data_IF_690098144595
#
_entry.id   IF_690098144595
#
_cell.length_a   1.000
_cell.length_b   1.000
_cell.length_c   1.000
_cell.angle_alpha   90.00
_cell.angle_beta   90.00
_cell.angle_gamma   90.00
#
_symmetry.space_group_name_H-M   'P 1'
#
loop_
_entity.id
_entity.type
_entity.pdbx_description
1 polymer ?
#
# COMPACT_ATOMS: atom_id res chain seq x y z
N UNK A 1 -35.95 -53.73 -45.02
CA UNK A 1 -35.51 -54.00 -43.18
C UNK A 1 -34.90 -52.59 -42.99
N UNK A 2 -34.75 -51.42 -44.16
CA UNK A 2 -34.27 -50.09 -43.64
C UNK A 2 -35.22 -49.01 -43.38
N UNK A 3 -36.51 -49.43 -43.61
CA UNK A 3 -37.81 -48.74 -43.15
C UNK A 3 -38.28 -48.34 -41.84
N UNK A 4 -38.22 -49.09 -41.07
CA UNK A 4 -38.94 -49.41 -39.76
C UNK A 4 -37.82 -48.65 -38.92
N UNK A 5 -36.63 -48.92 -38.72
CA UNK A 5 -35.49 -47.93 -38.31
C UNK A 5 -35.80 -46.14 -38.24
N UNK A 6 -35.51 -45.90 -39.43
CA UNK A 6 -36.19 -44.37 -39.55
C UNK A 6 -37.06 -43.60 -38.46
N UNK A 7 -38.18 -44.98 -38.67
CA UNK A 7 -39.48 -44.40 -37.77
C UNK A 7 -39.49 -44.34 -36.54
N UNK A 8 -38.43 -44.87 -35.92
CA UNK A 8 -38.30 -45.28 -34.12
C UNK A 8 -37.55 -43.96 -34.10
N UNK A 9 -36.65 -43.49 -34.96
CA UNK A 9 -35.89 -42.49 -34.27
C UNK A 9 -36.09 -41.52 -34.63
N UNK A 10 -37.53 -40.73 -35.53
CA UNK A 10 -38.15 -40.22 -35.75
C UNK A 10 -39.10 -39.62 -34.31
N UNK A 11 -39.65 -40.72 -33.79
CA UNK A 11 -40.50 -40.76 -32.71
C UNK A 11 -39.75 -40.57 -31.98
N UNK A 12 -38.76 -40.94 -31.09
CA UNK A 12 -37.64 -40.78 -29.91
C UNK A 12 -37.33 -39.38 -30.27
N UNK A 13 -37.31 -38.85 -31.57
CA UNK A 13 -36.75 -37.16 -31.63
C UNK A 13 -38.08 -36.00 -31.31
N UNK A 14 -39.26 -36.27 -31.64
CA UNK A 14 -40.53 -36.00 -31.05
C UNK A 14 -41.06 -35.94 -29.60
N UNK A 15 -40.66 -37.15 -28.81
CA UNK A 15 -40.81 -37.24 -27.50
C UNK A 15 -40.19 -36.41 -26.43
N UNK A 16 -38.70 -36.46 -26.95
CA UNK A 16 -37.59 -35.32 -26.35
C UNK A 16 -38.15 -33.88 -26.91
N UNK A 17 -38.28 -33.39 -27.44
CA UNK A 17 -38.67 -32.42 -27.89
C UNK A 17 -40.34 -31.88 -27.12
N UNK A 18 -41.22 -32.85 -26.99
CA UNK A 18 -42.25 -32.43 -26.46
C UNK A 18 -42.52 -32.66 -24.50
N UNK A 19 -41.01 -33.23 -23.96
CA UNK A 19 -40.80 -32.87 -22.96
C UNK A 19 -40.22 -31.91 -22.72
N UNK A 20 -39.22 -31.13 -23.01
CA UNK A 20 -38.52 -29.95 -22.89
C UNK A 20 -39.54 -28.91 -22.87
N UNK A 21 -40.90 -28.52 -23.34
CA UNK A 21 -41.62 -27.29 -23.46
C UNK A 21 -42.83 -27.76 -21.90
N UNK A 22 -42.21 -28.76 -20.39
CA UNK A 22 -43.09 -28.22 -19.78
C UNK A 22 -42.23 -28.06 -18.71
N UNK A 23 -41.10 -27.99 -18.56
CA UNK A 23 -40.61 -27.23 -17.29
C UNK A 23 -40.34 -25.86 -17.87
N UNK A 24 -41.26 -24.94 -17.95
CA UNK A 24 -40.68 -22.95 -17.45
C UNK A 24 -40.85 -23.25 -15.70
N UNK A 25 -39.79 -22.81 -15.45
CA UNK A 25 -40.07 -22.66 -14.08
C UNK A 25 -40.57 -21.46 -13.76
N UNK A 26 -41.48 -21.27 -12.73
CA UNK A 26 -42.60 -20.38 -12.02
C UNK A 26 -41.58 -19.31 -11.85
N UNK A 27 -42.38 -18.15 -12.04
CA UNK A 27 -41.87 -16.58 -11.86
C UNK A 27 -41.73 -16.76 -10.65
N UNK A 28 -39.99 -15.85 -10.20
CA UNK A 28 -39.35 -15.89 -8.67
C UNK A 28 -39.94 -14.48 -8.34
N UNK A 29 -41.66 -14.33 -7.79
CA UNK A 29 -41.64 -13.38 -7.08
C UNK A 29 -40.38 -12.93 -6.02
N UNK A 30 -39.97 -11.70 -6.97
CA UNK A 30 -39.13 -11.15 -5.83
C UNK A 30 -39.65 -10.42 -4.81
N UNK A 31 -40.14 -10.75 -3.61
CA UNK A 31 -40.82 -9.61 -2.67
C UNK A 31 -39.54 -8.98 -2.59
N UNK A 32 -39.95 -7.60 -2.98
CA UNK A 32 -39.14 -6.28 -2.60
C UNK A 32 -39.64 -5.85 -1.12
N UNK A 33 -39.64 -6.30 -0.18
CA UNK A 33 -40.10 -5.49 1.01
C UNK A 33 -39.12 -6.55 2.07
N UNK A 34 -37.85 -6.33 2.30
CA UNK A 34 -36.66 -6.36 3.42
C UNK A 34 -36.10 -5.14 3.10
N UNK A 35 -36.51 -4.20 4.65
CA UNK A 35 -35.35 -3.33 4.91
C UNK A 35 -33.83 -3.89 4.52
N UNK A 36 -33.46 -2.77 4.17
CA UNK A 36 -31.83 -2.65 3.83
C UNK A 36 -31.32 -2.55 5.24
N UNK A 37 -30.81 -4.02 5.65
CA UNK A 37 -30.37 -3.51 7.19
C UNK A 37 -29.10 -2.66 6.50
N UNK A 38 -28.72 -1.68 7.33
CA UNK A 38 -27.56 -0.99 7.30
C UNK A 38 -26.38 -1.65 7.48
N UNK A 39 -25.16 -2.01 6.43
CA UNK A 39 -24.11 -2.03 6.64
C UNK A 39 -23.98 -1.83 7.29
N UNK A 40 -23.34 -2.11 8.48
CA UNK A 40 -22.41 -2.06 9.71
C UNK A 40 -20.90 -1.91 8.22
N UNK A 41 -20.68 -0.99 8.41
CA UNK A 41 -19.24 -0.26 8.00
C UNK A 41 -18.45 -0.39 9.35
N UNK A 42 -17.47 -1.78 9.24
CA UNK A 42 -16.83 -1.79 10.33
C UNK A 42 -15.46 -0.93 10.26
N UNK A 43 -16.06 0.44 11.26
CA UNK A 43 -14.64 1.39 11.04
C UNK A 43 -13.47 0.58 11.42
N UNK A 44 -12.49 0.28 10.26
CA UNK A 44 -11.50 -0.03 10.47
C UNK A 44 -10.60 0.57 11.65
N UNK A 45 -10.25 0.34 12.75
CA UNK A 45 -9.92 1.08 13.75
C UNK A 45 -8.36 1.47 13.60
N UNK A 46 -8.63 2.70 12.48
CA UNK A 46 -6.61 3.48 12.15
C UNK A 46 -6.44 3.33 14.00
N UNK A 47 -5.00 2.69 13.96
CA UNK A 47 -4.31 3.24 15.22
C UNK A 47 -4.03 4.67 15.69
N UNK A 48 -4.66 5.26 15.96
CA UNK A 48 -4.40 6.63 16.49
C UNK A 48 -3.27 7.42 16.27
N UNK A 49 -2.75 7.99 15.19
CA UNK A 49 -2.04 8.94 14.59
C UNK A 49 -1.35 9.34 15.81
N UNK A 50 -0.22 8.75 15.63
CA UNK A 50 0.85 8.94 16.63
C UNK A 50 0.98 10.80 16.83
N UNK A 51 0.43 11.50 17.27
CA UNK A 51 0.85 13.02 17.59
C UNK A 51 2.69 13.41 17.86
N UNK A 52 2.80 13.88 16.49
CA UNK A 52 4.34 14.42 16.30
C UNK A 52 3.86 15.63 17.09
N UNK A 53 4.87 15.35 18.68
CA UNK A 53 4.35 16.66 19.70
C UNK A 53 5.98 17.35 19.58
N UNK A 54 5.57 18.01 18.54
CA UNK A 54 6.99 19.14 18.76
C UNK A 54 7.00 20.13 19.93
N UNK A 55 7.22 19.25 21.22
CA UNK A 55 7.53 20.42 21.79
C UNK A 55 8.85 20.58 22.43
N UNK A 56 9.12 21.94 21.75
CA UNK A 56 10.26 22.87 22.02
C UNK A 56 10.24 23.93 22.11
N UNK A 57 10.50 23.70 23.87
CA UNK A 57 10.19 24.59 24.66
C UNK A 57 11.84 24.66 25.72
N UNK A 58 12.45 25.02 24.71
CA UNK A 58 13.92 25.12 25.62
C UNK A 58 13.60 26.20 26.27
N UNK A 59 13.71 26.36 28.04
CA UNK A 59 13.99 26.96 29.01
C UNK A 59 15.52 27.11 28.61
N UNK A 60 15.35 28.43 28.50
CA UNK A 60 16.90 29.30 28.82
C UNK A 60 17.22 29.67 30.44
N UNK A 61 18.22 29.61 31.23
CA UNK A 61 18.23 29.89 32.68
C UNK A 61 20.10 30.59 32.14
N UNK A 62 18.97 32.10 32.70
CA UNK A 62 20.60 33.41 32.79
C UNK A 62 21.18 32.89 33.75
N UNK A 63 22.69 32.27 33.58
CA UNK A 63 23.01 32.80 34.74
C UNK A 63 24.99 33.05 33.89
N UNK A 64 24.96 34.71 34.39
CA UNK A 64 26.24 34.75 34.72
C UNK A 64 27.34 34.61 34.89
N UNK A 65 28.45 33.97 34.65
CA UNK A 65 29.60 33.78 35.60
C UNK A 65 30.87 33.85 34.95
N UNK A 66 31.16 35.03 35.51
CA UNK A 66 32.76 35.90 35.39
C UNK A 66 33.99 34.83 34.61
N UNK A 67 34.51 35.19 33.39
CA UNK A 67 35.08 34.81 32.58
C UNK A 67 36.96 34.87 33.33
N UNK A 68 37.51 33.47 32.75
CA UNK A 68 39.07 33.64 33.29
C UNK A 68 39.62 32.97 32.40
N UNK A 69 40.49 34.09 31.49
CA UNK A 69 41.62 33.37 30.47
C UNK A 69 42.47 32.50 30.45
N UNK A 70 42.51 32.02 30.11
CA UNK A 70 43.49 30.91 29.80
C UNK A 70 43.34 29.58 28.78
N UNK A 71 43.74 28.97 27.84
CA UNK A 71 44.40 27.92 27.05
C UNK A 71 43.80 28.27 25.65
N UNK A 72 44.23 27.88 24.56
CA UNK A 72 43.86 28.12 23.05
C UNK A 72 43.51 26.51 22.81
N UNK A 73 41.52 26.64 22.88
CA UNK A 73 40.85 25.45 22.29
C UNK A 73 41.61 25.09 21.13
N UNK A 74 42.48 23.56 21.21
CA UNK A 74 42.33 22.96 20.12
C UNK A 74 41.03 22.20 19.88
N UNK A 75 40.45 23.13 17.94
CA UNK A 75 39.78 22.90 17.09
C UNK A 75 39.79 21.63 17.23
N UNK A 76 38.77 20.81 16.90
CA UNK A 76 38.32 19.15 17.41
C UNK A 76 38.57 19.28 15.39
N UNK A 77 39.48 19.26 14.77
CA UNK A 77 39.58 18.47 13.22
C UNK A 77 39.69 17.14 12.90
N UNK A 78 38.01 16.81 12.68
CA UNK A 78 37.47 15.87 12.85
C UNK A 78 35.50 15.30 12.39
N UNK A 79 35.28 16.42 11.78
CA UNK A 79 34.02 16.24 11.07
C UNK A 79 34.10 15.24 10.45
N UNK A 80 34.24 13.94 10.68
CA UNK A 80 34.05 13.05 9.79
C UNK A 80 32.44 13.40 9.15
N UNK A 81 33.04 13.23 8.02
CA UNK A 81 31.70 13.68 6.96
C UNK A 81 31.36 12.35 6.47
N UNK A 82 30.37 11.87 7.38
CA UNK A 82 29.97 10.24 7.16
C UNK A 82 28.59 10.83 5.64
N UNK A 83 29.30 9.97 4.61
CA UNK A 83 28.57 10.57 3.08
C UNK A 83 27.31 9.77 3.70
N UNK A 84 25.83 10.19 3.20
CA UNK A 84 24.81 9.59 3.41
C UNK A 84 24.35 8.88 2.13
N UNK A 85 23.83 7.57 2.37
CA UNK A 85 23.96 6.93 1.83
C UNK A 85 22.20 7.15 0.57
N UNK A 86 22.95 7.05 -0.84
CA UNK A 86 22.07 7.90 -1.84
C UNK A 86 21.16 6.60 -1.99
N UNK A 87 19.77 7.07 -1.51
CA UNK A 87 18.19 5.77 -2.11
C UNK A 87 18.21 6.48 -3.60
N UNK A 88 17.68 5.54 -4.08
CA UNK A 88 17.21 5.96 -5.33
C UNK A 88 15.75 5.41 -5.27
N UNK A 89 14.94 6.40 -5.36
CA UNK A 89 13.38 5.96 -5.35
C UNK A 89 12.91 4.74 -6.17
N UNK A 90 13.30 4.57 -7.39
CA UNK A 90 12.43 3.89 -8.60
C UNK A 90 13.17 2.37 -8.05
N UNK A 91 14.58 2.44 -7.95
CA UNK A 91 15.50 1.44 -7.32
C UNK A 91 14.95 0.76 -6.26
N UNK A 92 14.48 1.52 -5.66
CA UNK A 92 13.71 1.21 -3.74
C UNK A 92 12.32 0.66 -4.55
N UNK A 93 11.76 1.02 -4.93
CA UNK A 93 10.39 0.54 -5.73
C UNK A 93 10.47 -0.76 -6.20
N UNK A 94 11.55 -0.94 -7.26
CA UNK A 94 11.35 -1.97 -8.09
C UNK A 94 12.00 -3.29 -6.75
N UNK A 95 12.92 -2.85 -5.46
CA UNK A 95 12.93 -3.89 -4.50
C UNK A 95 12.02 -4.20 -3.30
N UNK A 96 11.32 -3.43 -3.25
CA UNK A 96 9.81 -3.60 -2.46
C UNK A 96 9.00 -4.43 -3.46
N UNK A 97 9.23 -4.13 -4.68
CA UNK A 97 8.21 -5.38 -5.66
C UNK A 97 8.67 -6.37 -5.64
N UNK A 98 10.06 -7.03 -5.68
CA UNK A 98 10.55 -8.25 -5.59
C UNK A 98 10.47 -9.03 -4.45
N UNK A 99 10.43 -7.88 -3.19
CA UNK A 99 10.10 -8.64 -2.01
C UNK A 99 8.81 -9.18 -2.14
N UNK A 100 8.07 -8.16 -2.40
CA UNK A 100 6.20 -8.97 -2.07
C UNK A 100 5.81 -10.06 -2.91
N UNK A 101 6.87 -9.84 -4.56
CA UNK A 101 6.47 -11.09 -4.95
C UNK A 101 7.23 -12.42 -4.27
N UNK A 102 8.36 -12.09 -3.55
CA UNK A 102 8.83 -13.06 -3.20
C UNK A 102 8.36 -13.93 -2.06
N UNK A 103 7.65 -12.87 -0.97
CA UNK A 103 6.91 -12.88 -0.10
C UNK A 103 5.39 -13.95 -0.40
N UNK A 104 4.45 -13.69 -1.54
CA UNK A 104 3.95 -13.85 -2.56
C UNK A 104 4.17 -15.75 -2.86
N UNK A 105 5.06 -15.60 -3.55
CA UNK A 105 5.45 -17.34 -3.82
C UNK A 105 5.63 -18.09 -2.45
N UNK A 106 6.36 -17.84 -1.64
CA UNK A 106 6.26 -18.30 -0.34
C UNK A 106 5.38 -18.84 -0.08
N UNK A 107 4.31 -18.32 -0.34
CA UNK A 107 2.68 -18.53 0.67
C UNK A 107 1.81 -19.48 -0.91
N UNK A 108 2.92 -19.79 -2.09
CA UNK A 108 2.27 -20.52 -2.90
C UNK A 108 1.28 -19.54 -3.77
N UNK A 109 1.09 -18.13 -4.00
CA UNK A 109 0.42 -17.07 -4.52
C UNK A 109 1.24 -16.56 -5.62
N UNK A 110 0.60 -16.68 -7.09
CA UNK A 110 1.04 -15.96 -7.89
C UNK A 110 1.74 -14.88 -8.15
N UNK A 111 2.99 -14.54 -8.63
CA UNK A 111 3.59 -13.16 -8.49
C UNK A 111 2.25 -11.46 -9.20
N UNK A 112 2.48 -10.74 -8.46
CA UNK A 112 2.02 -9.48 -9.09
C UNK A 112 2.77 -8.84 -10.34
N UNK A 113 2.30 -8.52 -11.11
CA UNK A 113 2.63 -7.52 -12.07
C UNK A 113 2.72 -5.81 -12.01
N UNK A 114 3.42 -5.40 -12.18
CA UNK A 114 3.32 -3.88 -12.07
C UNK A 114 2.65 -3.17 -13.07
N UNK A 115 2.04 -2.49 -12.81
CA UNK A 115 1.20 -1.29 -13.41
C UNK A 115 1.87 -0.22 -13.38
N UNK A 116 1.93 0.55 -14.19
CA UNK A 116 2.46 1.97 -14.98
C UNK A 116 1.51 2.93 -14.58
N UNK A 117 -0.13 2.88 -14.38
CA UNK A 117 -1.27 4.04 -13.95
C UNK A 117 -1.36 3.68 -11.96
N UNK A 118 -1.45 2.30 -11.89
CA UNK A 118 -0.96 2.58 -9.99
C UNK A 118 0.56 2.61 -9.79
N UNK A 119 1.60 2.77 -10.49
CA UNK A 119 2.85 3.17 -10.08
C UNK A 119 2.99 4.64 -9.52
N UNK A 120 1.81 5.22 -10.83
CA UNK A 120 1.69 6.87 -11.41
C UNK A 120 1.42 7.26 -9.71
N UNK A 121 -0.51 6.39 -9.78
CA UNK A 121 -1.09 6.68 -8.24
C UNK A 121 -0.08 6.55 -6.61
N UNK A 122 0.43 5.75 -6.97
CA UNK A 122 1.37 5.42 -6.17
C UNK A 122 2.45 6.92 -5.24
N UNK A 123 3.03 6.71 -6.73
CA UNK A 123 4.30 7.91 -6.50
C UNK A 123 3.41 9.28 -5.81
N UNK A 124 2.52 9.65 -6.91
CA UNK A 124 1.84 11.17 -6.75
C UNK A 124 1.49 10.69 -5.08
N UNK A 125 0.50 9.60 -4.59
CA UNK A 125 0.09 10.01 -3.12
C UNK A 125 1.25 10.11 -2.12
N UNK A 126 2.44 9.09 -2.63
CA UNK A 126 3.64 9.18 -1.14
C UNK A 126 4.07 10.69 -1.33
N UNK A 127 4.11 11.41 -2.58
CA UNK A 127 4.86 12.89 -3.20
C UNK A 127 3.94 13.95 -2.18
N UNK A 128 2.80 13.87 -2.56
CA UNK A 128 1.62 14.59 -1.74
C UNK A 128 1.69 14.51 -0.52
N UNK A 129 1.87 13.10 0.50
CA UNK A 129 2.26 12.96 1.51
C UNK A 129 3.58 13.64 1.97
N UNK A 130 4.56 13.49 1.60
CA UNK A 130 5.82 14.05 1.93
C UNK A 130 5.75 15.71 1.95
N UNK A 131 5.13 16.13 0.50
CA UNK A 131 4.79 17.77 0.36
C UNK A 131 4.41 18.41 0.91
N UNK A 132 2.67 17.98 2.01
CA UNK A 132 2.39 18.37 2.68
C UNK A 132 2.28 17.96 4.10
N UNK A 133 3.07 17.14 4.34
CA UNK A 133 3.29 16.42 6.11
C UNK A 133 2.18 16.12 6.60
N UNK A 134 1.71 15.10 5.78
CA UNK A 134 0.47 14.29 6.18
C UNK A 134 0.89 12.43 6.30
N UNK A 135 0.36 11.84 6.37
CA UNK A 135 0.57 10.16 6.77
C UNK A 135 -0.96 9.38 6.62
N UNK A 136 -1.57 9.25 5.73
CA UNK A 136 -2.69 8.36 5.73
C UNK A 136 -3.62 7.95 4.24
N UNK A 137 -3.87 7.24 4.38
CA UNK A 137 -5.31 6.77 3.00
C UNK A 137 -5.82 7.85 2.84
N UNK A 138 -6.24 7.96 3.28
CA UNK A 138 -7.31 9.75 2.47
C UNK A 138 -6.22 10.86 2.60
N UNK A 139 -6.56 11.69 1.31
CA UNK A 139 -5.39 12.53 0.81
C UNK A 139 -6.25 13.60 1.72
N UNK A 140 -5.66 14.88 1.76
CA UNK A 140 -5.78 16.40 2.13
C UNK A 140 -7.23 16.86 1.10
N UNK A 141 -7.14 16.03 0.03
CA UNK A 141 -8.94 16.79 -0.86
C UNK A 141 -9.53 15.35 -0.86
N UNK A 142 -9.52 14.90 0.62
CA UNK A 142 -10.69 13.78 0.67
C UNK A 142 -10.62 12.53 -0.34
N UNK A 143 -9.71 12.12 -0.85
CA UNK A 143 -9.57 11.11 -1.61
C UNK A 143 -8.94 10.00 -1.15
N UNK A 144 -9.52 9.15 -1.16
CA UNK A 144 -9.03 7.58 -0.99
C UNK A 144 -8.42 7.09 -2.54
N UNK A 145 -7.59 5.57 -2.20
CA UNK A 145 -6.74 5.48 -3.18
C UNK A 145 -7.69 5.21 -4.41
N UNK A 146 -9.07 4.56 -4.45
CA UNK A 146 -10.02 4.48 -5.76
C UNK A 146 -10.35 5.92 -5.71
N UNK A 147 -10.60 6.83 -5.06
CA UNK A 147 -11.23 8.43 -5.80
C UNK A 147 -9.69 8.76 -6.70
N UNK A 148 -8.93 8.70 -6.02
CA UNK A 148 -7.29 8.94 -6.62
C UNK A 148 -7.24 8.56 -7.86
N UNK A 149 -7.62 7.22 -8.13
CA UNK A 149 -7.82 6.15 -9.40
C UNK A 149 -8.66 6.96 -10.34
N UNK A 150 -9.89 7.18 -9.81
CA UNK A 150 -11.11 7.58 -10.80
C UNK A 150 -10.57 8.63 -11.28
N UNK A 151 -10.05 9.71 -10.37
CA UNK A 151 -9.72 10.44 -10.87
C UNK A 151 -8.65 10.59 -11.97
N UNK A 152 -7.77 10.10 -12.60
CA UNK A 152 -6.95 9.59 -13.36
C UNK A 152 -7.29 8.71 -14.34
N UNK A 153 -8.69 8.51 -14.46
CA UNK A 153 -9.26 7.73 -15.24
C UNK A 153 -9.34 6.62 -15.21
N UNK A 154 -8.38 5.76 -14.36
CA UNK A 154 -7.93 4.51 -13.66
C UNK A 154 -9.26 3.81 -13.28
N UNK A 155 -9.87 2.50 -13.51
CA UNK A 155 -10.75 1.87 -12.82
C UNK A 155 -10.20 0.65 -12.58
N UNK A 156 -10.06 -0.28 -11.67
CA UNK A 156 -9.66 -1.51 -10.86
C UNK A 156 -10.49 -2.53 -11.32
N UNK A 157 -10.31 -3.43 -12.53
CA UNK A 157 -10.57 -4.65 -13.07
C UNK A 157 -9.71 -5.86 -13.12
N UNK A 158 -10.18 -6.80 -12.29
CA UNK A 158 -9.73 -7.84 -11.85
C UNK A 158 -9.99 -9.26 -13.13
N UNK A 159 -9.09 -9.91 -13.43
CA UNK A 159 -9.14 -10.33 -14.66
C UNK A 159 -10.16 -11.95 -14.98
N UNK A 160 -10.76 -12.36 -13.46
CA UNK A 160 -11.51 -13.00 -13.40
C UNK A 160 -12.83 -12.61 -13.16
N UNK A 161 -12.94 -11.07 -13.43
CA UNK A 161 -14.36 -10.65 -13.67
C UNK A 161 -13.76 -9.05 -14.12
N UNK A 162 -13.91 -8.48 -15.52
CA UNK A 162 -13.68 -7.67 -16.25
C UNK A 162 -14.55 -6.63 -16.19
N UNK A 163 -15.99 -6.77 -15.74
CA UNK A 163 -17.55 -6.12 -16.08
C UNK A 163 -17.48 -5.06 -14.45
N UNK A 164 -16.91 -5.80 -13.37
CA UNK A 164 -17.03 -4.67 -12.36
C UNK A 164 -15.70 -4.02 -11.84
N UNK A 165 -15.88 -3.24 -11.72
CA UNK A 165 -14.43 -2.29 -10.80
C UNK A 165 -14.91 -2.31 -9.50
N UNK A 166 -13.47 -2.62 -8.99
CA UNK A 166 -12.85 -2.76 -7.80
C UNK A 166 -12.46 -2.02 -7.04
N UNK A 167 -12.50 -1.84 -5.78
CA UNK A 167 -11.65 -1.03 -4.83
C UNK A 167 -10.72 -1.02 -5.00
N UNK A 168 -9.57 0.06 -5.51
CA UNK A 168 -7.77 -0.21 -5.13
C UNK A 168 -7.48 0.04 -3.82
N UNK A 169 -6.97 -1.49 -3.57
CA UNK A 169 -6.39 -1.79 -1.98
C UNK A 169 -4.92 -0.81 -1.94
N UNK A 170 -4.69 -0.50 -0.37
CA UNK A 170 -3.40 0.49 -0.28
C UNK A 170 -2.72 -0.06 0.73
N UNK A 171 -1.26 -0.24 1.02
CA UNK A 171 -0.64 -0.76 1.69
C UNK A 171 0.22 0.88 2.23
N UNK A 172 0.22 1.72 3.18
CA UNK A 172 1.59 2.83 3.04
C UNK A 172 2.17 2.17 4.49
N UNK A 173 3.47 3.21 4.53
CA UNK A 173 4.63 3.12 5.07
C UNK A 173 5.24 4.28 5.40
N UNK A 174 5.95 4.99 6.34
CA UNK A 174 6.24 6.08 6.23
C UNK A 174 7.75 5.49 7.42
N UNK A 175 9.05 6.25 7.16
CA UNK A 175 9.82 5.46 8.17
C UNK A 175 10.73 7.12 7.50
N UNK A 176 12.46 6.72 8.14
CA UNK A 176 13.04 7.70 8.48
C UNK A 176 14.51 7.09 7.48
N UNK A 177 14.98 7.57 6.93
CA UNK A 177 16.74 7.40 6.55
C UNK A 177 17.92 7.06 7.87
N UNK A 178 17.51 8.05 8.45
CA UNK A 178 18.66 8.54 9.33
C UNK A 178 17.84 7.44 10.93
N UNK A 179 18.35 5.87 11.27
CA UNK A 179 18.21 5.09 12.16
C UNK A 179 18.13 5.26 13.79
N UNK A 180 19.85 6.13 13.73
CA UNK A 180 19.84 6.47 14.79
C UNK A 180 20.47 7.75 15.04
N UNK A 181 20.44 8.20 16.62
CA UNK A 181 20.86 9.86 16.53
C UNK A 181 22.39 9.45 17.21
N UNK A 182 23.81 9.14 16.94
CA UNK A 182 24.63 8.70 17.13
C UNK A 182 25.25 10.05 18.25
N UNK A 183 25.35 10.61 19.48
CA UNK A 183 25.37 11.37 20.50
C UNK A 183 26.63 10.51 21.39
N UNK A 184 27.95 11.68 21.65
CA UNK A 184 29.00 11.97 22.24
C UNK A 184 29.06 12.94 23.02
N UNK A 185 29.13 12.46 24.71
CA UNK A 185 29.15 13.68 25.71
C UNK A 185 27.82 14.12 25.78
N UNK A 186 26.57 13.69 25.00
CA UNK A 186 25.33 14.54 25.24
C UNK A 186 25.17 15.16 23.90
N UNK A 187 26.44 15.54 23.16
CA UNK A 187 25.68 15.99 21.70
C UNK A 187 25.74 15.30 20.28
N UNK A 188 24.99 15.60 19.47
CA UNK A 188 24.89 14.94 18.35
C UNK A 188 25.97 14.85 17.88
N UNK A 189 26.65 13.36 17.66
CA UNK A 189 27.80 13.44 16.92
C UNK A 189 27.75 12.70 15.57
N UNK A 190 26.97 12.06 15.25
CA UNK A 190 26.38 11.95 13.53
C UNK A 190 24.84 10.97 13.56
N UNK A 191 24.70 10.27 12.70
CA UNK A 191 23.71 9.58 12.36
C UNK A 191 23.99 7.73 11.91
N UNK A 192 23.26 6.86 12.03
CA UNK A 192 23.06 5.76 11.40
C UNK A 192 22.45 6.05 10.13
N UNK A 193 22.32 5.47 8.91
CA UNK A 193 21.87 5.35 8.30
C UNK A 193 21.36 4.37 7.29
N UNK A 194 20.26 3.97 7.34
CA UNK A 194 19.84 3.08 6.37
C UNK A 194 20.60 3.27 5.07
N UNK A 195 20.20 1.76 4.17
CA UNK A 195 20.54 1.90 3.17
C UNK A 195 19.10 1.37 2.23
N UNK A 196 19.08 1.76 0.61
CA UNK A 196 18.16 0.93 -0.40
C UNK A 196 17.65 -0.48 -0.06
N UNK A 197 18.48 -1.44 0.46
CA UNK A 197 18.01 -3.07 0.48
C UNK A 197 17.29 -3.01 2.24
N UNK A 198 18.40 -2.49 2.95
CA UNK A 198 17.46 -2.91 4.45
C UNK A 198 15.82 -2.12 4.82
N UNK A 199 16.23 -1.06 3.53
CA UNK A 199 14.88 -0.25 3.99
C UNK A 199 13.68 -0.79 3.38
N UNK A 200 14.28 -1.66 2.02
CA UNK A 200 13.10 -2.27 1.17
C UNK A 200 12.55 -3.05 2.15
N UNK A 201 13.72 -4.20 2.77
CA UNK A 201 12.95 -5.45 3.71
C UNK A 201 12.28 -5.04 5.26
N UNK A 202 12.53 -3.55 5.76
CA UNK A 202 12.02 -3.03 6.53
C UNK A 202 10.17 -2.57 6.05
N UNK A 203 10.46 -2.19 4.98
CA UNK A 203 8.78 -1.94 4.41
C UNK A 203 7.80 -3.07 4.37
N UNK A 204 8.17 -3.93 3.76
CA UNK A 204 7.82 -5.17 3.56
C UNK A 204 7.60 -5.85 4.75
N UNK A 205 8.80 -6.00 5.82
CA UNK A 205 8.67 -7.05 6.98
C UNK A 205 7.36 -6.14 7.76
N UNK A 206 7.24 -4.77 8.13
CA UNK A 206 6.37 -3.93 8.44
C UNK A 206 5.25 -4.50 7.83
N UNK A 207 4.89 -4.05 7.08
CA UNK A 207 3.37 -4.35 6.08
C UNK A 207 3.04 -6.46 6.47
N UNK A 208 4.06 -7.11 6.48
CA UNK A 208 3.76 -8.62 6.51
C UNK A 208 3.36 -8.99 8.31
N UNK A 209 3.92 -8.04 9.28
CA UNK A 209 3.47 -7.80 10.16
C UNK A 209 2.31 -7.06 10.47
N UNK A 210 1.56 -6.55 10.19
CA UNK A 210 0.46 -5.62 9.77
C UNK A 210 -0.40 -6.58 9.71
N UNK A 211 -1.59 -7.16 10.39
CA UNK A 211 -2.68 -8.36 9.41
C UNK A 211 -3.48 -7.32 8.20
N UNK A 212 -4.00 -6.43 8.02
CA UNK A 212 -4.62 -5.43 7.29
C UNK A 212 -3.92 -5.44 6.15
N UNK A 213 -2.53 -4.77 5.76
CA UNK A 213 -1.50 -5.07 4.82
C UNK A 213 -0.69 -5.98 4.28
N UNK A 214 -1.01 -7.11 5.40
CA UNK A 214 -0.57 -8.48 4.78
C UNK A 214 -1.61 -9.29 3.68
N UNK A 215 -2.64 -8.72 4.53
CA UNK A 215 -4.15 -9.38 3.54
C UNK A 215 -4.21 -8.86 2.09
N UNK A 216 -3.49 -7.61 1.89
CA UNK A 216 -3.41 -6.80 0.72
C UNK A 216 -2.55 -7.72 -0.04
N UNK A 217 -1.51 -8.07 0.64
CA UNK A 217 -0.03 -8.34 0.08
C UNK A 217 -0.60 -10.15 -0.10
N UNK A 218 -1.78 -10.84 0.38
CA UNK A 218 -1.73 -12.15 0.12
C UNK A 218 -3.07 -12.27 -0.46
N UNK A 219 -4.10 -11.39 -0.79
CA UNK A 219 -4.79 -11.28 -1.70
C UNK A 219 -4.44 -12.32 -3.07
N UNK A 220 -4.80 -13.33 -3.37
CA UNK A 220 -4.92 -13.87 -4.38
C UNK A 220 -5.89 -13.28 -5.59
N UNK A 221 -6.90 -12.63 -5.34
CA UNK A 221 -7.49 -11.55 -6.72
C UNK A 221 -6.70 -10.66 -7.05
N UNK A 222 -5.95 -10.44 -6.53
CA UNK A 222 -4.54 -9.04 -6.71
C UNK A 222 -3.68 -9.89 -7.74
N UNK A 223 -3.66 -9.20 -9.18
CA UNK A 223 -3.20 -9.26 -10.26
C UNK A 223 -1.78 -8.85 -10.46
N UNK A 224 -1.87 -7.63 -10.02
CA UNK A 224 -0.76 -6.38 -10.41
C UNK A 224 -1.12 -5.23 -9.19
N UNK A 225 0.26 -4.45 -9.33
CA UNK A 225 0.93 -3.73 -8.27
C UNK A 225 1.55 -2.34 -8.73
N UNK A 226 1.35 -1.06 -8.19
CA UNK A 226 2.22 0.19 -8.01
C UNK A 226 3.15 0.51 -7.19
N UNK A 227 3.65 0.56 -6.69
CA UNK A 227 4.36 0.98 -5.53
C UNK A 227 5.32 2.66 -6.56
N UNK A 228 4.89 3.47 -5.02
CA UNK A 228 5.76 4.78 -5.26
C UNK A 228 6.35 5.55 -3.83
N UNK A 229 7.69 5.85 -4.28
CA UNK A 229 8.33 6.30 -2.57
C UNK A 229 8.75 7.55 -3.54
N UNK A 230 8.44 8.55 -1.88
CA UNK A 230 8.97 9.87 -2.07
C UNK A 230 9.44 9.97 -0.68
N UNK A 231 10.36 11.11 -0.94
CA UNK A 231 11.33 11.80 0.20
C UNK A 231 10.62 13.18 0.41
N UNK A 232 10.44 12.98 1.90
CA UNK A 232 9.80 14.46 2.72
C UNK A 232 10.94 15.08 3.48
N UNK A 233 10.77 15.91 4.51
CA UNK A 233 11.57 16.67 5.24
C UNK A 233 11.29 16.05 6.47
N UNK A 234 13.14 16.38 6.67
CA UNK A 234 13.54 15.92 7.85
C UNK A 234 13.86 14.33 7.82
N UNK A 235 14.27 13.76 6.28
CA UNK A 235 14.76 12.43 6.32
C UNK A 235 14.02 11.59 6.48
N UNK A 236 12.28 12.05 5.85
CA UNK A 236 11.44 11.02 5.90
C UNK A 236 10.98 10.55 4.89
N UNK A 237 10.68 8.98 4.60
CA UNK A 237 10.42 8.36 3.84
C UNK A 237 9.03 7.98 3.49
N UNK A 238 7.99 8.28 2.61
CA UNK A 238 7.06 7.31 2.56
C UNK A 238 6.82 6.60 1.10
N UNK A 239 5.99 5.60 1.77
CA UNK A 239 5.94 4.43 0.82
C UNK A 239 4.19 3.79 0.77
N UNK A 240 4.21 4.12 -0.76
CA UNK A 240 2.91 3.97 -1.09
C UNK A 240 2.89 2.12 -2.14
N UNK A 241 1.72 1.55 -1.76
CA UNK A 241 1.84 0.31 -2.68
C UNK A 241 0.03 0.54 -2.54
N UNK A 242 -0.48 0.66 -4.08
CA UNK A 242 -1.31 0.17 -4.70
C UNK A 242 -2.08 -1.02 -5.52
N UNK A 243 -2.98 -1.61 -5.11
CA UNK A 243 -3.06 -3.15 -5.78
C UNK A 243 -4.57 -2.98 -6.77
N UNK A 244 -4.33 -4.00 -7.39
CA UNK A 244 -5.34 -4.28 -8.19
C UNK A 244 -5.70 -5.87 -9.34
#
# INVERSE_FOLDING_TARGET
MATGLVLILVAAAILVQALSLHLSPAPVVVNTSAPLSPVLIRESSVPPAVPISVSDQGMIPDKTTTSSPGAPIATPSGRSSQKIPVINAASLETRIHELVNRVRQEHGLSALGTDTILTSLARSHSTDMAARGYFGHVNLDERDATARGAAAGFSCHKAADPYYAYAIAENLYATYRSRQVLRLEGRVSGYAWTNEEAMAEETVEAWMNSPDHRDNILDKGMGREGIGVAFGQGDMVFVTQDFC
#
